data_IF_188677830678
#
_entry.id   IF_188677830678
#
_cell.length_a   1.000
_cell.length_b   1.000
_cell.length_c   1.000
_cell.angle_alpha   90.00
_cell.angle_beta   90.00
_cell.angle_gamma   90.00
#
_symmetry.space_group_name_H-M   'P 1'
#
loop_
_entity.id
_entity.type
_entity.pdbx_description
1 polymer ?
#
# COMPACT_ATOMS: atom_id res chain seq x y z
N UNK A 1 10.31 -3.35 9.37
CA UNK A 1 8.69 -2.75 9.47
C UNK A 1 8.12 -2.58 7.85
N UNK A 2 8.66 -3.75 6.84
CA UNK A 2 8.19 -3.14 5.59
C UNK A 2 7.56 -4.19 5.16
N UNK A 3 7.72 -5.57 5.81
CA UNK A 3 6.67 -6.95 5.16
C UNK A 3 5.14 -6.98 5.54
N UNK A 4 4.88 -6.11 6.24
CA UNK A 4 3.20 -6.19 6.26
C UNK A 4 2.82 -5.43 5.01
N UNK A 5 3.39 -3.80 4.71
CA UNK A 5 2.35 -3.44 3.52
C UNK A 5 3.15 -4.45 2.19
N UNK A 6 4.36 -5.47 1.92
CA UNK A 6 4.67 -6.06 0.73
C UNK A 6 2.96 -7.64 1.29
N UNK A 7 2.94 -7.93 2.36
CA UNK A 7 2.14 -8.74 2.36
C UNK A 7 0.34 -8.33 1.86
N UNK A 8 0.11 -7.62 2.46
CA UNK A 8 -1.06 -6.57 2.25
C UNK A 8 -1.24 -5.99 0.73
N UNK A 9 0.03 -6.04 -0.36
CA UNK A 9 0.25 -5.68 -1.74
C UNK A 9 -0.19 -6.88 -2.31
N UNK A 10 0.53 -8.38 -1.68
CA UNK A 10 0.26 -9.62 -2.34
C UNK A 10 -1.12 -9.95 -2.27
N UNK A 11 -1.62 -9.64 -0.84
CA UNK A 11 -2.99 -10.18 -0.71
C UNK A 11 -4.21 -9.58 -1.73
N UNK A 12 -3.74 -8.54 -1.39
CA UNK A 12 -4.76 -7.77 -2.80
C UNK A 12 -4.97 -8.09 -3.99
N UNK A 13 -3.14 -8.09 -4.38
CA UNK A 13 -3.23 -8.57 -6.15
C UNK A 13 -3.50 -10.08 -6.18
N UNK A 14 -3.67 -11.02 -5.18
CA UNK A 14 -4.46 -12.15 -5.67
C UNK A 14 -6.03 -11.93 -5.11
N UNK A 15 -6.79 -10.91 -4.47
CA UNK A 15 -7.95 -10.88 -4.31
C UNK A 15 -8.90 -10.16 -5.65
N UNK A 16 -7.34 -9.28 -6.02
CA UNK A 16 -7.87 -9.00 -7.63
C UNK A 16 -7.85 -9.48 -8.71
N UNK A 17 -7.40 -10.95 -8.52
CA UNK A 17 -6.97 -12.11 -9.81
C UNK A 17 -5.95 -11.86 -10.23
N UNK A 18 -5.03 -10.82 -10.38
CA UNK A 18 -3.83 -10.18 -10.70
C UNK A 18 -2.65 -11.08 -10.73
N UNK A 19 -1.86 -11.43 -11.79
CA UNK A 19 -0.29 -11.84 -11.77
C UNK A 19 0.67 -10.55 -11.84
N UNK A 20 1.51 -11.01 -11.32
CA UNK A 20 2.59 -9.56 -11.27
C UNK A 20 2.97 -8.88 -12.63
N UNK A 21 2.88 -9.77 -13.47
CA UNK A 21 3.15 -8.76 -15.15
C UNK A 21 2.22 -8.14 -15.53
N UNK A 22 0.28 -8.62 -15.31
CA UNK A 22 -0.74 -7.68 -15.09
C UNK A 22 -0.28 -6.13 -14.26
N UNK A 23 -0.01 -6.58 -13.04
CA UNK A 23 0.05 -5.43 -12.12
C UNK A 23 1.38 -4.08 -12.17
N UNK A 24 1.91 -5.17 -13.45
CA UNK A 24 2.92 -4.28 -13.20
C UNK A 24 3.02 -3.37 -14.66
N UNK A 25 1.92 -4.20 -15.81
CA UNK A 25 1.46 -3.26 -16.58
C UNK A 25 0.60 -1.84 -16.58
N UNK A 26 -0.12 -2.35 -15.25
CA UNK A 26 -1.12 -1.36 -14.88
C UNK A 26 -0.83 -0.29 -14.03
N UNK A 27 0.59 -1.08 -13.18
CA UNK A 27 1.56 0.24 -12.84
C UNK A 27 2.15 0.81 -13.02
N UNK A 28 2.43 0.66 -14.91
CA UNK A 28 3.61 0.86 -15.83
C UNK A 28 4.96 0.76 -14.93
N UNK A 29 5.19 0.45 -14.79
CA UNK A 29 6.90 -1.47 -14.19
C UNK A 29 6.65 -2.07 -14.66
N UNK A 30 7.91 -2.79 -14.24
CA UNK A 30 8.45 -3.78 -15.38
C UNK A 30 7.78 -5.01 -13.92
N UNK A 31 7.53 -6.38 -14.96
CA UNK A 31 7.09 -7.20 -14.01
C UNK A 31 8.27 -8.03 -13.03
N UNK A 32 9.56 -7.49 -13.23
CA UNK A 32 10.72 -8.18 -12.76
C UNK A 32 10.85 -6.92 -11.53
N UNK A 33 10.28 -5.51 -11.69
CA UNK A 33 10.62 -4.65 -10.03
C UNK A 33 9.34 -4.91 -9.53
N UNK A 34 8.04 -5.55 -9.76
CA UNK A 34 7.14 -5.54 -9.14
C UNK A 34 7.10 -7.16 -8.27
N UNK A 35 7.88 -8.36 -9.10
CA UNK A 35 9.20 -9.48 -8.34
C UNK A 35 9.53 -8.88 -7.09
N UNK A 36 10.75 -7.97 -7.10
CA UNK A 36 11.40 -7.01 -6.15
C UNK A 36 11.18 -6.41 -4.66
N UNK A 37 9.63 -5.52 -5.38
CA UNK A 37 9.34 -5.00 -4.70
C UNK A 37 8.58 -6.10 -3.34
N UNK A 38 7.64 -6.84 -3.88
CA UNK A 38 7.31 -7.82 -3.21
C UNK A 38 8.03 -8.55 -2.37
N UNK A 39 8.89 -9.33 -2.88
CA UNK A 39 10.09 -9.60 -2.33
C UNK A 39 11.35 -9.24 -1.62
N UNK A 40 10.24 -7.88 -1.12
CA UNK A 40 11.26 -6.97 -0.74
C UNK A 40 13.17 -6.63 -0.71
N UNK A 41 13.01 -6.99 -2.14
CA UNK A 41 14.71 -6.87 -2.44
C UNK A 41 14.76 -5.73 -2.90
N UNK A 42 13.94 -4.38 -3.13
CA UNK A 42 13.58 -3.16 -3.65
C UNK A 42 12.65 -2.36 -2.70
N UNK A 43 12.48 -1.34 -3.20
CA UNK A 43 11.35 -0.08 -2.44
C UNK A 43 11.43 0.04 -1.11
N UNK A 44 11.94 -0.36 -0.54
CA UNK A 44 12.06 0.19 1.24
C UNK A 44 11.36 1.41 1.85
N UNK A 45 10.59 1.49 2.80
CA UNK A 45 10.08 2.24 3.32
C UNK A 45 11.21 3.42 3.09
N UNK A 46 11.02 4.94 3.74
CA UNK A 46 12.52 5.20 4.65
C UNK A 46 12.35 4.98 5.84
N UNK A 47 13.27 4.91 6.68
CA UNK A 47 13.26 4.85 7.86
C UNK A 47 12.45 5.97 8.38
N UNK A 48 12.53 7.06 7.81
CA UNK A 48 11.94 8.44 9.00
C UNK A 48 10.46 8.47 8.69
N UNK A 49 9.78 8.01 8.25
CA UNK A 49 8.36 7.81 8.23
C UNK A 49 8.04 6.65 9.14
N UNK A 50 8.86 5.38 9.39
CA UNK A 50 8.38 4.36 10.32
C UNK A 50 8.35 5.08 11.84
N UNK A 51 9.42 5.67 12.04
CA UNK A 51 10.06 6.43 13.01
C UNK A 51 8.94 7.25 13.74
N UNK A 52 8.29 7.81 12.90
CA UNK A 52 7.17 9.44 12.56
C UNK A 52 6.09 8.32 12.69
N UNK A 53 5.44 7.47 12.26
CA UNK A 53 4.13 6.68 12.86
C UNK A 53 4.41 6.09 14.07
N UNK A 54 5.55 5.23 14.51
CA UNK A 54 5.84 4.83 16.17
C UNK A 54 5.71 5.87 16.68
N UNK A 55 6.16 6.96 16.66
CA UNK A 55 6.76 8.48 17.70
C UNK A 55 4.51 8.62 17.61
N UNK A 56 3.93 8.50 16.45
CA UNK A 56 2.30 8.92 16.86
C UNK A 56 1.68 7.68 17.32
N UNK A 57 1.94 6.56 17.64
CA UNK A 57 1.31 5.18 18.32
C UNK A 57 0.63 4.96 16.40
N UNK A 58 0.98 4.90 15.49
CA UNK A 58 0.55 5.02 14.23
C UNK A 58 0.56 3.89 13.45
N UNK A 59 0.01 2.86 12.43
CA UNK A 59 0.36 2.50 11.48
C UNK A 59 0.56 2.45 10.21
N UNK A 60 1.71 2.46 9.46
CA UNK A 60 1.66 2.46 8.17
C UNK A 60 1.08 1.48 7.26
N UNK A 61 0.12 1.37 6.37
CA UNK A 61 -0.90 0.34 5.69
C UNK A 61 -1.13 0.45 4.25
N UNK A 62 -1.69 -0.59 3.72
CA UNK A 62 -1.35 0.03 2.45
C UNK A 62 -3.66 -0.14 2.27
N UNK A 63 -4.17 0.28 2.27
CA UNK A 63 -5.91 0.65 2.04
C UNK A 63 -6.35 0.43 0.88
N UNK A 64 -7.50 0.19 0.27
CA UNK A 64 -8.03 0.12 -1.26
C UNK A 64 -9.04 1.50 -0.89
N UNK A 65 -8.13 2.09 -2.70
CA UNK A 65 -8.86 3.49 -2.78
C UNK A 65 -10.42 3.22 -2.73
N UNK A 66 -10.96 3.71 -2.29
CA UNK A 66 -12.44 4.21 -2.26
C UNK A 66 -12.81 5.16 -3.41
N UNK A 67 -13.54 4.49 -4.19
CA UNK A 67 -14.17 5.20 -5.25
C UNK A 67 -14.64 6.36 -5.48
N UNK A 68 -15.54 6.86 -4.09
CA UNK A 68 -16.39 7.89 -3.59
C UNK A 68 -15.20 9.05 -2.80
N UNK A 69 -16.04 10.34 -3.41
CA UNK A 69 -15.57 11.43 -2.60
C UNK A 69 -15.80 11.16 -1.10
N UNK A 70 -14.63 11.64 0.16
CA UNK A 70 -14.90 11.05 1.28
C UNK A 70 -15.89 12.02 1.75
N UNK A 71 -17.15 12.00 2.11
CA UNK A 71 -18.00 12.82 2.90
C UNK A 71 -17.92 13.32 4.46
N UNK A 72 -16.54 12.84 4.89
CA UNK A 72 -16.08 13.29 6.33
C UNK A 72 -16.04 14.43 6.62
N UNK A 73 -15.76 15.01 5.91
CA UNK A 73 -15.93 16.65 6.54
C UNK A 73 -16.88 17.17 7.08
N UNK A 74 -17.81 16.84 6.56
CA UNK A 74 -19.18 17.81 6.97
C UNK A 74 -19.75 16.83 8.10
N UNK A 75 -19.92 15.60 7.95
CA UNK A 75 -20.69 14.89 9.20
C UNK A 75 -19.90 14.89 10.93
N UNK A 76 -18.50 15.26 10.75
CA UNK A 76 -17.74 15.41 12.01
C UNK A 76 -18.28 16.11 12.63
N UNK A 77 -19.10 17.77 12.09
CA UNK A 77 -19.24 19.22 12.43
C UNK A 77 -20.61 19.04 12.78
N UNK A 78 -21.24 18.28 12.36
CA UNK A 78 -22.53 17.65 12.88
C UNK A 78 -23.03 17.37 14.16
N UNK A 79 -22.07 17.00 15.02
CA UNK A 79 -22.29 15.88 16.02
C UNK A 79 -21.26 16.87 17.45
#
# INVERSE_FOLDING_TARGET
MNDRIRLQAREAMKKQGLTQEQLGERAGIPRTHVSQMLSGAIGKMPDRWTALADALGMEIVLQPKLDAPIPLAEELERR
#
